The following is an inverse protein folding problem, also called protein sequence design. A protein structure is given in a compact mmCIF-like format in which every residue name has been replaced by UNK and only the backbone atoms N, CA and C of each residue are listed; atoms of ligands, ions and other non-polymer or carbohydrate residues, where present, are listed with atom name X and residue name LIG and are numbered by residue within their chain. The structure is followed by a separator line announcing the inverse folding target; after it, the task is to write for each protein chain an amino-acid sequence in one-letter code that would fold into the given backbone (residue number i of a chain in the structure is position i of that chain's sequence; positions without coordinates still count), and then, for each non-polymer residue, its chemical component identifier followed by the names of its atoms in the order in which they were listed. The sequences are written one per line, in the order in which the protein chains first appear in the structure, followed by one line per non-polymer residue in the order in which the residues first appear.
data_IF_684791447673
#
_entry.id   IF_684791447673
#
_cell.length_a   1.000
_cell.length_b   1.000
_cell.length_c   1.000
_cell.angle_alpha   90.00
_cell.angle_beta   90.00
_cell.angle_gamma   90.00
#
_symmetry.space_group_name_H-M   'P 1'
#
loop_
_entity.id
_entity.type
_entity.pdbx_description
1 polymer ?
#
# COMPACT_ATOMS: atom_id res chain seq x y z
N UNK A 1 15.90 27.65 1.12
CA UNK A 1 14.78 27.49 1.72
C UNK A 1 14.86 26.35 2.34
N UNK A 2 14.75 25.93 3.34
CA UNK A 2 14.15 23.93 3.63
C UNK A 2 13.37 23.60 3.21
N UNK A 3 13.55 22.15 2.77
CA UNK A 3 12.56 21.66 1.93
C UNK A 3 11.92 21.07 3.43
N UNK A 4 10.30 21.67 3.22
CA UNK A 4 8.93 21.06 4.05
C UNK A 4 7.84 20.66 3.46
N UNK A 5 8.15 18.91 3.30
CA UNK A 5 6.95 18.15 2.73
C UNK A 5 5.79 17.69 3.95
N UNK A 6 5.23 18.46 4.89
CA UNK A 6 4.16 18.51 5.95
C UNK A 6 2.99 19.31 5.25
N UNK A 7 2.18 18.25 5.04
CA UNK A 7 0.62 18.79 4.65
C UNK A 7 0.21 19.09 5.98
N UNK A 8 -1.00 20.08 5.80
CA UNK A 8 -2.17 20.82 6.85
C UNK A 8 -2.97 19.34 7.36
N UNK A 9 -3.20 18.90 6.08
CA UNK A 9 -4.65 17.91 6.78
C UNK A 9 -4.33 16.92 5.39
N UNK A 10 -4.96 15.78 5.59
CA UNK A 10 -5.26 14.31 4.92
C UNK A 10 -5.40 14.56 3.58
N UNK A 11 -6.72 15.66 3.45
CA UNK A 11 -7.67 16.12 2.42
C UNK A 11 -6.58 16.53 1.32
N UNK A 12 -5.43 17.80 2.23
CA UNK A 12 -4.54 18.43 1.23
C UNK A 12 -3.88 17.89 0.77
N UNK A 13 -3.11 16.57 1.36
CA UNK A 13 -2.16 15.67 1.33
C UNK A 13 -2.32 14.59 -0.10
N UNK A 14 -3.69 14.52 -0.28
CA UNK A 14 -4.28 13.96 -0.90
C UNK A 14 -5.58 14.46 -2.78
N UNK A 15 -5.37 15.74 -2.52
CA UNK A 15 -5.98 16.62 -3.26
C UNK A 15 -5.87 16.32 -4.61
N UNK A 16 -5.09 16.14 -5.35
CA UNK A 16 -4.89 15.69 -6.82
C UNK A 16 -4.87 14.36 -6.93
N UNK A 17 -5.17 13.42 -6.09
CA UNK A 17 -5.62 11.85 -6.67
C UNK A 17 -6.62 12.21 -7.53
N UNK A 18 -6.24 11.63 -8.78
CA UNK A 18 -7.65 12.10 -9.70
C UNK A 18 -8.07 10.11 -10.22
N UNK A 19 -9.27 10.41 -10.92
CA UNK A 19 -9.95 9.76 -11.41
C UNK A 19 -9.17 8.18 -12.24
N UNK A 20 -9.42 7.15 -11.95
CA UNK A 20 -8.49 6.87 -13.20
C UNK A 20 -7.03 6.53 -12.46
N UNK A 21 -6.60 6.81 -11.15
CA UNK A 21 -5.10 6.85 -10.61
C UNK A 21 -4.90 5.64 -10.19
N UNK A 22 -3.61 4.98 -10.43
CA UNK A 22 -3.40 3.78 -9.82
C UNK A 22 -2.38 3.97 -8.57
N UNK A 23 -3.22 3.74 -7.73
CA UNK A 23 -3.31 3.96 -5.59
C UNK A 23 -1.97 2.55 -5.37
N UNK A 24 -1.02 2.94 -4.99
CA UNK A 24 -0.21 1.91 -4.17
C UNK A 24 -0.79 1.56 -2.63
N UNK A 25 -1.04 0.93 -1.91
CA UNK A 25 -1.30 0.97 -0.26
C UNK A 25 0.02 0.21 0.25
N UNK A 26 0.78 0.66 1.22
CA UNK A 26 1.49 0.17 2.00
C UNK A 26 0.83 -0.31 3.12
N UNK A 27 1.84 -1.39 3.88
CA UNK A 27 1.65 -1.61 5.14
C UNK A 27 0.73 -2.98 4.93
N UNK A 28 1.78 -4.52 6.20
CA UNK A 28 0.44 -5.71 6.15
C UNK A 28 0.74 -5.89 7.39
N UNK A 29 -0.18 -6.25 8.10
CA UNK A 29 -0.06 -7.06 9.67
C UNK A 29 -1.57 -5.84 10.50
N UNK A 30 -2.46 -4.87 9.96
CA UNK A 30 -3.37 -4.55 10.36
C UNK A 30 -3.34 -2.83 10.54
N UNK A 31 -3.60 -2.47 11.47
CA UNK A 31 -3.38 -0.95 11.50
C UNK A 31 -2.51 -0.67 12.30
N UNK A 32 -1.02 -1.19 12.96
CA UNK A 32 0.39 -0.16 12.78
C UNK A 32 0.97 -0.07 11.85
N UNK A 33 0.51 -0.76 10.79
CA UNK A 33 1.02 -0.59 9.15
C UNK A 33 0.44 -0.15 8.11
N UNK A 34 -0.94 0.22 8.59
CA UNK A 34 -1.85 0.79 7.25
C UNK A 34 -1.57 2.27 7.77
N UNK A 35 -2.14 2.98 6.25
CA UNK A 35 -2.32 4.27 6.24
C UNK A 35 -4.00 4.69 6.35
N UNK A 36 -4.37 4.50 7.54
CA UNK A 36 -5.86 4.35 7.57
C UNK A 36 -6.27 5.46 7.35
N UNK A 37 -5.76 6.76 8.16
CA UNK A 37 -6.52 7.66 7.84
C UNK A 37 -6.53 8.01 6.70
N UNK A 38 -5.52 8.04 5.74
CA UNK A 38 -5.01 8.51 4.30
C UNK A 38 -6.28 7.76 3.34
N UNK A 39 -6.48 6.13 3.45
CA UNK A 39 -7.51 5.60 2.81
C UNK A 39 -8.66 6.13 3.24
N UNK A 40 -9.20 6.55 4.39
CA UNK A 40 -10.36 7.11 4.96
C UNK A 40 -11.05 8.58 4.25
N UNK A 41 -9.75 9.12 4.28
CA UNK A 41 -9.68 10.25 3.61
C UNK A 41 -9.84 10.27 1.78
N UNK A 42 -9.48 9.31 1.29
CA UNK A 42 -9.47 8.69 -0.20
C UNK A 42 -11.09 8.47 -0.32
N UNK A 43 -11.35 7.41 0.63
CA UNK A 43 -12.94 6.81 0.23
C UNK A 43 -13.85 8.07 0.37
N UNK A 44 -13.62 9.26 1.83
CA UNK A 44 -14.24 10.64 1.34
C UNK A 44 -14.68 11.63 0.41
N UNK A 45 -13.10 11.34 -0.47
CA UNK A 45 -12.99 11.89 -1.62
C UNK A 45 -13.67 12.08 -2.72
N UNK A 46 -13.85 10.59 -2.40
CA UNK A 46 -14.81 9.79 -3.49
C UNK A 46 -14.01 9.89 -5.31
N UNK A 47 -13.19 9.59 -5.16
CA UNK A 47 -12.21 9.44 -6.63
C UNK A 47 -12.55 8.14 -6.74
N UNK A 48 -12.68 7.94 -8.50
CA UNK A 48 -13.70 6.52 -8.88
C UNK A 48 -12.52 6.20 -10.02
N UNK A 49 -13.21 5.17 -10.53
CA UNK A 49 -11.87 4.06 -11.33
C UNK A 49 -10.68 3.92 -11.05
N UNK A 50 -10.52 4.14 -9.52
CA UNK A 50 -9.21 3.66 -8.98
C UNK A 50 -8.50 2.35 -9.26
N UNK A 51 -7.52 2.11 -9.69
CA UNK A 51 -7.00 0.63 -9.86
C UNK A 51 -5.96 0.55 -8.30
N UNK A 52 -6.71 -0.39 -7.46
CA UNK A 52 -5.66 -0.57 -6.11
C UNK A 52 -4.52 -1.32 -6.39
N UNK A 53 -3.59 -1.36 -5.98
CA UNK A 53 -2.24 -2.17 -5.68
C UNK A 53 -2.22 -2.74 -3.95
N UNK A 54 -2.28 -3.56 -3.83
CA UNK A 54 -2.27 -3.63 -2.24
C UNK A 54 -2.19 -5.52 -1.93
N UNK A 55 -1.52 -5.57 -1.41
CA UNK A 55 -1.57 -6.63 -0.01
C UNK A 55 -2.26 -7.80 -0.53
N UNK A 56 -3.67 -7.59 -0.49
CA UNK A 56 -4.91 -8.15 -0.47
C UNK A 56 -5.78 -6.64 -0.89
N UNK A 57 -7.50 -7.32 -0.95
CA UNK A 57 -8.67 -6.21 -1.36
C UNK A 57 -8.89 -5.70 -0.23
N UNK A 58 -8.83 -5.79 0.75
CA UNK A 58 -9.09 -5.21 2.29
C UNK A 58 -10.02 -6.21 2.70
N UNK A 59 -10.56 -5.64 3.96
CA UNK A 59 -11.53 -6.72 4.71
C UNK A 59 -10.91 -7.47 5.44
N UNK A 60 -9.62 -6.72 6.51
CA UNK A 60 -9.00 -7.55 7.36
C UNK A 60 -9.07 -6.40 8.60
N UNK A 61 -9.50 -4.82 8.45
CA UNK A 61 -9.09 -4.21 9.80
C UNK A 61 -10.78 -3.23 9.58
N UNK A 62 -11.72 -3.59 10.97
CA UNK A 62 -12.52 -2.89 11.00
C UNK A 62 -12.75 -1.68 12.07
N UNK A 63 -13.30 -0.46 11.78
CA UNK A 63 -13.60 0.24 13.40
C UNK A 63 -14.61 -0.47 13.87
N UNK A 64 -14.49 -0.26 15.54
CA UNK A 64 -15.20 -0.27 16.05
C UNK A 64 -17.09 -0.28 15.78
N UNK A 65 -17.05 0.85 14.88
CA UNK A 65 -18.63 0.95 14.45
C UNK A 65 -19.10 -0.10 13.53
N UNK A 66 -17.89 -1.03 12.63
CA UNK A 66 -18.73 -2.50 12.20
C UNK A 66 -18.04 -1.24 10.35
N UNK A 67 -17.54 -0.42 10.38
CA UNK A 67 -17.12 0.42 9.26
C UNK A 67 -15.92 -0.04 8.80
N UNK A 68 -15.29 -0.92 7.48
CA UNK A 68 -14.23 -0.70 7.18
C UNK A 68 -13.10 0.26 7.43
N UNK A 69 -11.79 -0.09 7.96
CA UNK A 69 -11.17 1.18 8.19
C UNK A 69 -9.81 0.96 6.96
N UNK A 70 -10.04 -0.32 6.40
CA UNK A 70 -8.86 -0.73 5.37
C UNK A 70 -9.53 -0.56 4.33
N UNK A 71 -8.38 -1.30 2.92
CA UNK A 71 -9.01 -0.84 1.55
C UNK A 71 -10.42 -1.08 1.38
N UNK A 72 -11.04 -1.95 1.69
CA UNK A 72 -12.63 -2.47 1.77
C UNK A 72 -13.59 -1.05 1.47
N UNK A 73 -12.71 -0.45 2.71
CA UNK A 73 -14.18 0.69 2.33
C UNK A 73 -14.27 1.77 1.19
N UNK A 74 -13.25 1.42 0.16
CA UNK A 74 -12.92 2.13 -1.24
C UNK A 74 -13.94 0.87 -1.92
N UNK A 75 -14.14 -0.21 -2.11
CA UNK A 75 -14.22 -1.00 -2.63
C UNK A 75 -16.11 -0.92 -2.25
N UNK A 76 -16.63 -0.93 -0.92
CA UNK A 76 -17.71 -0.49 0.08
C UNK A 76 -18.29 0.46 -1.17
N UNK A 77 -17.24 1.71 -1.38
CA UNK A 77 -18.19 2.76 -2.01
C UNK A 77 -18.05 3.41 -3.48
N UNK A 78 -17.59 1.70 -4.07
CA UNK A 78 -17.45 1.68 -5.54
C UNK A 78 -15.87 2.30 -5.97
N UNK A 79 -15.91 2.75 -5.65
CA UNK A 79 -14.42 3.89 -6.19
C UNK A 79 -13.36 3.00 -7.41
N UNK A 80 -13.19 1.29 -6.92
CA UNK A 80 -12.29 0.83 -7.59
C UNK A 80 -12.88 -0.19 -8.54
N UNK A 81 -12.00 0.04 -9.54
CA UNK A 81 -12.11 -0.61 -10.74
C UNK A 81 -11.45 -1.47 -11.14
N UNK A 82 -10.10 -1.33 -10.69
CA UNK A 82 -9.36 -2.67 -10.60
C UNK A 82 -8.39 -2.80 -9.22
N UNK A 83 -8.02 -3.96 -9.01
CA UNK A 83 -7.44 -4.40 -8.04
C UNK A 83 -6.18 -5.84 -8.55
N UNK A 84 -5.11 -5.31 -7.95
CA UNK A 84 -3.79 -6.07 -8.11
C UNK A 84 -3.21 -6.69 -6.82
N UNK A 85 -3.76 -7.71 -6.51
CA UNK A 85 -3.57 -8.30 -4.94
C UNK A 85 -2.71 -9.66 -4.88
N UNK A 86 -2.42 -10.29 -3.76
CA UNK A 86 -2.14 -11.89 -3.71
C UNK A 86 -3.42 -12.25 -3.25
N UNK A 87 -4.44 -12.25 -2.64
CA UNK A 87 -5.45 -12.54 -2.05
C UNK A 87 -7.05 -11.63 -2.28
N UNK A 88 -8.05 -12.46 -1.82
CA UNK A 88 -9.46 -11.41 -2.04
C UNK A 88 -9.87 -11.85 -0.69
N UNK A 89 -9.27 -12.89 0.14
CA UNK A 89 -10.20 -13.36 1.18
C UNK A 89 -8.69 -13.42 2.50
N UNK A 90 -9.02 -12.63 3.25
CA UNK A 90 -7.99 -13.14 4.75
C UNK A 90 -7.87 -14.39 4.64
N UNK A 91 -6.79 -14.75 4.33
CA UNK A 91 -6.47 -16.27 5.07
C UNK A 91 -6.46 -16.66 6.95
N UNK A 92 -7.29 -17.68 7.06
CA UNK A 92 -7.36 -17.97 8.84
C UNK A 92 -8.54 -17.08 9.32
N UNK A 93 -9.36 -16.48 8.87
CA UNK A 93 -10.62 -15.71 9.56
C UNK A 93 -11.95 -16.82 8.83
N UNK A 94 -12.42 -16.69 9.79
CA UNK A 94 -14.28 -17.46 9.80
C UNK A 94 -14.51 -16.13 8.47
N UNK A 95 -15.12 -15.98 7.81
CA UNK A 95 -15.31 -14.74 6.98
C UNK A 95 -16.65 -14.99 6.68
N UNK A 96 -18.12 -14.39 7.19
CA UNK A 96 -18.61 -13.85 7.01
C UNK A 96 -19.11 -12.00 7.71
N UNK A 97 -18.82 -10.85 6.68
CA UNK A 97 -19.43 -10.98 6.00
C UNK A 97 -18.32 -11.37 4.54
N UNK A 98 -17.98 -11.62 3.58
CA UNK A 98 -17.47 -11.50 2.50
C UNK A 98 -17.39 -9.97 2.08
N UNK A 99 -15.73 -9.66 2.18
CA UNK A 99 -15.46 -8.52 1.64
C UNK A 99 -15.62 -7.75 0.54
N UNK A 100 -16.17 -6.46 0.96
CA UNK A 100 -16.92 -5.83 -0.39
C UNK A 100 -16.32 -5.86 -1.73
N UNK A 101 -14.89 -6.00 -1.67
CA UNK A 101 -14.18 -6.33 -3.25
C UNK A 101 -14.24 -7.49 -3.67
N UNK A 102 -14.27 -8.88 -2.46
CA UNK A 102 -14.40 -10.06 -3.02
C UNK A 102 -15.96 -10.19 -3.66
N UNK A 103 -17.10 -9.53 -3.24
CA UNK A 103 -17.86 -9.63 -3.98
C UNK A 103 -18.64 -9.22 -5.14
N UNK A 104 -17.47 -7.66 -5.24
CA UNK A 104 -17.81 -7.39 -6.81
C UNK A 104 -16.77 -7.94 -7.96
N UNK A 105 -15.67 -8.88 -7.39
CA UNK A 105 -15.06 -9.76 -8.29
C UNK A 105 -15.59 -10.46 -8.63
N UNK A 106 -16.73 -11.39 -7.65
CA UNK A 106 -17.41 -12.76 -7.81
C UNK A 106 -18.76 -12.22 -8.59
N UNK A 107 -19.42 -10.94 -8.64
CA UNK A 107 -20.14 -10.22 -9.67
C UNK A 107 -19.91 -9.49 -10.66
N UNK A 108 -18.15 -9.90 -11.09
CA UNK A 108 -17.68 -9.49 -12.46
C UNK A 108 -17.44 -7.88 -12.63
N UNK A 109 -17.66 -6.95 -11.60
CA UNK A 109 -17.98 -5.67 -11.38
C UNK A 109 -16.88 -5.10 -10.87
N UNK A 110 -15.97 -6.21 -10.48
CA UNK A 110 -14.59 -5.28 -9.72
C UNK A 110 -13.29 -6.37 -10.64
N UNK A 111 -12.46 -5.83 -11.79
CA UNK A 111 -11.39 -6.35 -12.53
C UNK A 111 -10.28 -6.83 -11.46
N UNK A 112 -10.11 -8.54 -11.06
CA UNK A 112 -9.04 -8.97 -10.37
C UNK A 112 -8.03 -9.06 -11.52
N UNK A 113 -6.42 -8.64 -10.38
CA UNK A 113 -5.53 -9.47 -11.27
C UNK A 113 -4.54 -9.67 -10.03
N UNK A 114 -4.98 -11.69 -9.58
CA UNK A 114 -3.89 -12.03 -8.34
C UNK A 114 -2.31 -11.97 -8.89
N UNK A 115 -1.86 -12.28 -8.35
CA UNK A 115 0.03 -11.94 -8.43
C UNK A 115 0.36 -12.89 -6.95
N UNK A 116 1.32 -13.43 -6.96
CA UNK A 116 1.93 -14.03 -5.49
C UNK A 116 2.41 -13.75 -4.87
N UNK A 117 2.63 -13.02 -3.64
CA UNK A 117 3.21 -12.48 -2.47
C UNK A 117 4.31 -11.81 -2.88
N UNK A 118 5.35 -13.00 -3.14
CA UNK A 118 6.22 -12.11 -3.33
C UNK A 118 6.66 -11.90 -4.68
N UNK A 119 6.26 -12.22 -5.41
CA UNK A 119 6.40 -11.89 -6.73
C UNK A 119 5.71 -10.06 -7.05
N UNK A 120 4.46 -10.04 -6.29
CA UNK A 120 4.20 -8.90 -6.46
C UNK A 120 4.88 -7.45 -5.74
N UNK A 121 5.78 -8.05 -4.58
CA UNK A 121 6.54 -7.29 -3.94
C UNK A 121 7.80 -6.97 -4.68
N UNK A 122 8.52 -7.92 -5.34
CA UNK A 122 9.70 -8.01 -6.58
C UNK A 122 9.20 -6.82 -7.63
N UNK A 123 7.34 -7.26 -7.92
CA UNK A 123 7.16 -6.67 -8.98
C UNK A 123 7.00 -5.06 -8.85
N UNK A 124 6.86 -4.26 -7.46
CA UNK A 124 6.79 -2.96 -7.15
C UNK A 124 7.97 -2.83 -6.59
N UNK A 125 9.05 -3.62 -6.18
CA UNK A 125 10.75 -3.27 -6.42
C UNK A 125 11.11 -2.95 -7.57
N UNK A 126 11.19 -3.45 -8.57
CA UNK A 126 11.59 -3.72 -9.86
C UNK A 126 10.99 -1.92 -10.70
N UNK A 127 9.88 -1.65 -10.20
CA UNK A 127 9.20 -0.89 -10.55
C UNK A 127 9.77 0.31 -10.12
N UNK A 128 9.98 0.58 -8.75
CA UNK A 128 10.62 1.57 -8.07
C UNK A 128 12.40 2.08 -8.40
N UNK A 129 12.74 0.51 -8.76
CA UNK A 129 14.51 0.23 -9.23
C UNK A 129 14.90 0.56 -10.74
N UNK A 130 13.39 0.74 -11.55
CA UNK A 130 13.92 1.00 -12.98
C UNK A 130 13.86 0.00 -13.46
N UNK A 131 13.89 -1.07 -12.80
CA UNK A 131 13.85 -2.79 -13.70
C UNK A 131 13.00 -3.00 -14.70
N UNK A 132 13.26 -3.01 -15.89
CA UNK A 132 12.13 -3.41 -17.08
C UNK A 132 11.48 -4.06 -16.87
N UNK A 133 11.81 -5.51 -16.08
CA UNK A 133 11.05 -6.96 -16.15
C UNK A 133 12.08 -7.97 -15.51
N UNK A 134 11.56 -9.02 -14.94
CA UNK A 134 12.61 -9.93 -14.16
C UNK A 134 12.04 -11.41 -14.56
N UNK A 135 13.15 -12.58 -14.36
CA UNK A 135 12.30 -13.88 -15.11
C UNK A 135 12.05 -14.19 -13.00
N UNK A 136 11.04 -15.64 -12.92
CA UNK A 136 11.04 -16.10 -12.04
C UNK A 136 10.28 -17.61 -11.92
N UNK A 137 10.74 -17.96 -11.17
CA UNK A 137 10.17 -19.59 -11.07
C UNK A 137 8.90 -19.60 -10.54
N UNK A 138 8.31 -18.63 -10.04
CA UNK A 138 6.94 -18.62 -8.89
C UNK A 138 5.74 -18.69 -10.34
N UNK A 139 4.60 -19.34 -10.02
CA UNK A 139 3.56 -19.43 -10.79
C UNK A 139 3.83 -20.09 -12.17
N UNK A 140 5.44 -21.03 -12.48
CA UNK A 140 5.69 -21.86 -13.61
C UNK A 140 4.54 -22.82 -13.30
N UNK A 141 3.72 -23.59 -14.25
CA UNK A 141 2.89 -24.85 -14.11
C UNK A 141 2.02 -24.45 -13.73
N UNK A 142 1.48 -22.88 -13.43
CA UNK A 142 0.09 -22.57 -12.89
C UNK A 142 -0.67 -21.43 -13.81
N UNK A 143 -1.46 -21.11 -13.59
CA UNK A 143 -2.55 -20.23 -14.32
C UNK A 143 -1.54 -18.80 -14.35
N UNK A 144 -0.93 -18.28 -13.09
CA UNK A 144 0.30 -17.31 -13.24
C UNK A 144 0.70 -17.40 -14.47
N UNK A 145 1.45 -18.26 -15.25
CA UNK A 145 2.35 -18.34 -16.56
C UNK A 145 1.01 -17.85 -17.31
N UNK A 146 0.03 -18.14 -18.09
CA UNK A 146 -0.59 -17.64 -19.04
C UNK A 146 -0.45 -16.31 -19.49
N UNK A 147 -0.29 -16.33 -20.67
CA UNK A 147 0.55 -15.29 -21.36
C UNK A 147 1.31 -14.69 -21.31
N UNK A 148 2.29 -14.74 -20.38
CA UNK A 148 3.83 -14.51 -19.96
C UNK A 148 4.95 -15.04 -20.70
N UNK A 149 5.83 -14.52 -21.23
CA UNK A 149 7.15 -15.12 -21.95
C UNK A 149 7.65 -16.16 -20.95
N UNK A 150 8.29 -17.05 -21.39
CA UNK A 150 8.89 -18.23 -20.79
C UNK A 150 10.59 -18.39 -21.45
N UNK A 151 10.93 -18.56 -20.49
CA UNK A 151 12.70 -18.80 -20.59
C UNK A 151 13.26 -20.00 -19.72
N UNK A 152 14.12 -20.85 -20.35
CA UNK A 152 14.79 -21.89 -19.76
C UNK A 152 16.36 -21.07 -19.14
N UNK A 153 16.68 -20.89 -17.85
CA UNK A 153 18.08 -20.75 -17.60
C UNK A 153 18.27 -21.69 -16.46
N UNK A 154 19.58 -21.80 -17.00
CA UNK A 154 20.45 -23.18 -16.17
C UNK A 154 19.35 -24.44 -15.49
N UNK A 155 18.71 -25.13 -16.71
CA UNK A 155 17.81 -26.52 -16.84
C UNK A 155 16.38 -26.01 -16.08
N UNK A 156 16.22 -24.35 -15.87
CA UNK A 156 14.77 -24.41 -15.22
C UNK A 156 14.06 -23.46 -15.70
N UNK A 157 13.14 -23.48 -15.88
CA UNK A 157 12.02 -22.94 -16.54
C UNK A 157 11.26 -21.54 -15.26
N UNK A 158 11.23 -20.18 -16.15
CA UNK A 158 11.09 -19.13 -15.90
C UNK A 158 10.03 -18.45 -16.58
N UNK A 159 9.21 -17.40 -16.05
CA UNK A 159 8.43 -16.76 -16.43
C UNK A 159 8.65 -15.17 -16.20
N UNK A 160 8.32 -14.67 -17.37
CA UNK A 160 8.74 -13.32 -17.02
C UNK A 160 7.65 -12.21 -16.93
N UNK A 161 7.81 -11.75 -15.51
CA UNK A 161 7.18 -10.14 -14.81
C UNK A 161 7.31 -8.67 -14.75
N UNK A 162 6.54 -8.14 -14.93
CA UNK A 162 6.71 -6.74 -15.50
C UNK A 162 6.38 -6.41 -14.46
N UNK A 163 7.38 -4.87 -14.02
CA UNK A 163 6.98 -4.05 -13.16
C UNK A 163 6.02 -3.74 -12.49
N UNK A 164 5.45 -3.30 -11.31
CA UNK A 164 4.52 -2.06 -10.94
C UNK A 164 4.59 -0.97 -10.35
N UNK A 165 4.41 0.32 -10.99
CA UNK A 165 4.39 1.63 -10.12
C UNK A 165 3.03 1.76 -10.23
N UNK A 166 3.07 3.47 -9.13
CA UNK A 166 2.06 3.66 -9.14
C UNK A 166 2.14 5.21 -9.03
N UNK A 167 0.82 5.54 -9.85
CA UNK A 167 0.36 7.67 -9.21
C UNK A 167 0.94 8.02 -8.03
N UNK A 168 0.25 7.67 -7.19
CA UNK A 168 0.18 7.68 -5.85
C UNK A 168 0.58 6.35 -4.70
N UNK A 169 1.35 6.47 -3.67
CA UNK A 169 1.93 5.08 -2.94
C UNK A 169 0.96 6.21 -1.56
N UNK A 170 -0.06 5.31 -0.62
CA UNK A 170 -0.19 5.88 0.80
C UNK A 170 0.37 4.93 1.76
N UNK A 171 0.84 5.25 2.59
CA UNK A 171 2.38 4.63 3.25
C UNK A 171 1.98 5.44 4.56
N UNK A 172 2.71 4.39 5.64
CA UNK A 172 2.27 4.50 7.28
C UNK A 172 3.90 4.18 7.91
N UNK A 173 4.19 5.56 8.44
CA UNK A 173 5.79 5.28 9.19
C UNK A 173 5.26 5.66 10.85
N UNK A 174 6.46 5.41 11.68
CA UNK A 174 6.05 6.13 12.75
C UNK A 174 6.72 7.46 13.44
N UNK A 175 8.11 7.69 12.50
CA UNK A 175 8.66 9.35 12.09
C UNK A 175 9.09 9.84 11.01
N UNK A 176 8.99 10.59 10.89
CA UNK A 176 9.03 11.64 9.99
C UNK A 176 9.81 12.70 10.01
N UNK A 177 11.00 13.40 9.45
CA UNK A 177 11.42 14.52 9.73
C UNK A 177 10.70 15.63 8.55
N UNK A 178 10.95 16.86 8.69
CA UNK A 178 10.50 17.57 7.76
C UNK A 178 10.65 17.34 6.49
N UNK A 179 11.68 17.03 6.11
CA UNK A 179 12.48 16.47 4.77
C UNK A 179 11.51 15.54 3.89
N UNK A 180 11.24 14.80 4.99
CA UNK A 180 10.51 13.18 4.34
C UNK A 180 11.04 12.07 4.88
N UNK A 181 12.33 11.81 5.31
CA UNK A 181 13.05 10.62 6.01
C UNK A 181 11.77 9.97 7.05
N UNK A 182 12.08 8.97 6.74
CA UNK A 182 11.15 7.82 7.90
C UNK A 182 11.85 6.93 8.72
N UNK A 183 11.51 6.32 9.63
CA UNK A 183 11.45 5.50 10.76
C UNK A 183 10.40 5.02 10.84
N UNK A 184 10.63 3.59 10.69
CA UNK A 184 9.56 2.21 10.96
C UNK A 184 9.62 1.94 12.30
N UNK A 185 8.34 1.45 13.17
CA UNK A 185 8.58 1.12 14.06
C UNK A 185 8.27 -0.88 14.43
N UNK A 186 9.57 -1.25 14.15
CA UNK A 186 9.60 -2.67 14.22
C UNK A 186 9.19 -3.25 12.80
N UNK A 187 7.93 -4.64 13.29
CA UNK A 187 7.49 -5.47 12.09
C UNK A 187 6.38 -3.84 10.97
N UNK A 188 6.02 -3.19 11.43
CA UNK A 188 5.42 -2.00 10.94
C UNK A 188 6.02 -1.16 9.41
N UNK A 189 7.39 -1.55 8.93
CA UNK A 189 7.79 -1.46 8.08
C UNK A 189 7.55 -2.12 7.26
N UNK A 190 6.80 -3.32 7.33
CA UNK A 190 6.70 -4.04 6.10
C UNK A 190 6.59 -3.67 4.65
N UNK A 191 5.66 -3.46 3.59
CA UNK A 191 6.07 -3.40 2.50
C UNK A 191 5.82 -1.21 1.90
N UNK A 192 6.25 -0.94 2.86
CA UNK A 192 5.99 0.33 2.84
C UNK A 192 6.76 0.95 2.08
N UNK A 193 8.17 1.04 2.69
CA UNK A 193 9.29 1.23 1.92
C UNK A 193 9.33 0.93 0.75
N UNK A 194 9.33 -0.35 0.23
CA UNK A 194 9.21 -0.63 -1.30
C UNK A 194 7.63 0.51 -2.07
N UNK A 195 7.00 0.37 -1.65
CA UNK A 195 5.45 1.16 -1.82
C UNK A 195 6.37 2.11 -2.07
N UNK A 196 6.68 2.79 -1.61
CA UNK A 196 7.28 4.68 -1.39
C UNK A 196 8.09 4.68 -2.71
N UNK A 197 9.11 3.59 -2.82
CA UNK A 197 9.72 3.87 -4.02
C UNK A 197 9.71 3.81 -5.24
N UNK A 198 8.45 2.74 -5.47
CA UNK A 198 7.51 2.76 -6.43
C UNK A 198 6.44 3.34 -7.40
N UNK A 199 6.23 4.86 -6.05
CA UNK A 199 5.15 5.55 -6.46
C UNK A 199 5.55 6.48 -7.01
N UNK A 200 4.92 7.50 -7.99
CA UNK A 200 5.48 9.01 -8.38
C UNK A 200 5.15 10.12 -7.34
N UNK A 201 4.16 9.86 -6.42
CA UNK A 201 3.88 10.98 -5.40
C UNK A 201 3.24 9.82 -4.08
N UNK A 202 4.63 9.92 -3.48
CA UNK A 202 4.34 8.91 -2.01
C UNK A 202 3.87 9.67 -1.17
N UNK A 203 3.12 9.68 -0.17
CA UNK A 203 2.21 10.17 0.97
C UNK A 203 2.47 9.23 2.03
N UNK A 204 2.94 9.96 3.38
CA UNK A 204 3.57 9.54 4.47
C UNK A 204 2.12 9.53 6.13
N UNK A 205 1.60 8.69 6.31
CA UNK A 205 0.81 9.18 7.35
C UNK A 205 2.33 8.97 8.87
N UNK A 206 2.21 9.84 9.71
CA UNK A 206 2.85 10.02 10.32
C UNK A 206 2.77 10.18 11.91
N UNK A 207 2.77 9.19 12.87
CA UNK A 207 2.78 9.58 14.27
C UNK A 207 3.55 10.92 14.90
N UNK A 208 4.60 10.98 14.50
CA UNK A 208 5.44 11.78 15.08
C UNK A 208 6.21 12.66 13.80
N UNK A 209 6.36 13.86 13.91
CA UNK A 209 7.32 14.69 12.81
C UNK A 209 7.84 15.44 13.82
N UNK A 210 9.58 15.33 13.43
CA UNK A 210 10.62 15.76 14.38
C UNK A 210 11.72 17.18 12.68
N UNK A 211 12.18 17.79 13.75
CA UNK A 211 12.76 18.69 12.70
C UNK A 211 14.10 17.67 11.98
N UNK A 212 14.32 19.06 11.00
CA UNK A 212 15.74 18.53 9.66
C UNK A 212 16.90 18.01 10.83
N UNK A 213 17.19 16.64 11.36
CA UNK A 213 18.91 16.61 11.69
C UNK A 213 18.61 15.92 12.91
N UNK A 214 17.16 15.93 13.70
CA UNK A 214 16.64 15.29 14.75
C UNK A 214 16.21 13.46 14.44
N UNK A 215 16.79 12.99 13.18
CA UNK A 215 16.51 11.74 13.12
C UNK A 215 18.48 11.21 13.29
N UNK A 216 18.47 9.99 13.56
CA UNK A 216 19.38 9.45 13.68
C UNK A 216 19.81 8.79 12.23
N UNK A 217 20.80 9.46 11.39
CA UNK A 217 20.80 9.19 10.02
C UNK A 217 21.21 7.38 9.91
N UNK A 218 21.44 6.84 11.03
CA UNK A 218 21.71 4.95 10.59
C UNK A 218 20.29 4.52 10.97
N UNK A 219 19.40 5.20 11.08
CA UNK A 219 18.21 4.45 11.42
C UNK A 219 16.80 4.86 10.39
N UNK A 220 17.67 5.79 9.32
CA UNK A 220 16.61 6.15 8.54
C UNK A 220 16.46 4.86 7.33
N UNK A 221 14.90 4.08 7.49
CA UNK A 221 14.76 3.32 6.54
C UNK A 221 13.98 3.77 5.45
N UNK A 222 13.32 4.72 5.03
CA UNK A 222 12.85 5.24 4.18
C UNK A 222 13.52 6.75 3.78
N UNK A 223 14.62 6.64 2.60
CA UNK A 223 14.96 8.43 2.50
C UNK A 223 14.26 9.66 2.17
N UNK A 224 14.49 10.71 2.69
CA UNK A 224 13.36 11.50 1.89
C UNK A 224 12.89 11.97 0.47
N UNK A 225 14.31 11.20 -0.44
CA UNK A 225 13.66 11.52 -1.97
C UNK A 225 12.70 10.30 -2.09
N UNK A 226 12.00 9.53 -1.57
CA UNK A 226 11.30 8.57 -2.13
C UNK A 226 9.67 9.42 -1.50
N UNK A 227 9.34 10.24 -0.57
CA UNK A 227 8.29 10.75 -0.24
C UNK A 227 8.33 11.97 -0.59
N UNK A 228 7.12 12.75 -0.64
CA UNK A 228 6.70 13.75 -1.36
C UNK A 228 5.54 14.89 -0.31
N UNK A 229 4.78 13.94 0.38
CA UNK A 229 4.43 14.76 1.50
C UNK A 229 4.33 13.52 2.53
N UNK A 230 3.92 14.45 3.88
CA UNK A 230 3.45 14.53 5.54
C UNK A 230 2.19 14.49 5.64
N UNK A 231 2.02 14.20 6.70
CA UNK A 231 0.62 14.19 7.09
C UNK A 231 0.50 13.20 8.53
N UNK A 232 0.71 14.24 9.86
CA UNK A 232 0.72 13.89 11.22
C UNK A 232 -1.09 13.29 11.28
N UNK A 233 -0.48 12.18 12.22
CA UNK A 233 -1.72 11.47 12.44
C UNK A 233 -2.08 12.35 13.56
N UNK A 234 -3.57 12.38 14.18
CA UNK A 234 -4.20 12.73 15.14
C UNK A 234 -3.49 11.68 16.73
N UNK A 235 -3.79 12.46 17.89
CA UNK A 235 -3.29 11.59 18.75
C UNK A 235 -4.01 10.36 19.64
N UNK A 236 -5.60 10.76 19.47
CA UNK A 236 -6.34 10.18 19.60
C UNK A 236 -6.65 8.46 18.54
N UNK A 237 -6.08 8.94 17.21
CA UNK A 237 -5.84 7.97 16.55
C UNK A 237 -4.80 6.91 16.42
N UNK A 238 -3.97 6.96 17.63
CA UNK A 238 -2.87 6.31 17.62
C UNK A 238 -2.84 5.61 19.28
N UNK A 239 -3.90 5.55 19.50
CA UNK A 239 -4.50 4.84 20.75
C UNK A 239 -4.31 3.29 20.88
N UNK A 240 -4.77 2.54 19.55
CA UNK A 240 -4.18 1.02 19.18
C UNK A 240 -3.17 0.51 19.85
N UNK A 241 -1.83 1.55 19.94
CA UNK A 241 -0.66 1.16 20.33
C UNK A 241 -0.62 1.35 21.60
N UNK A 242 -1.48 1.23 22.57
CA UNK A 242 -2.07 1.23 24.24
C UNK A 242 -2.53 -0.14 24.74
N UNK A 243 -3.18 -0.54 24.00
CA UNK A 243 -3.13 -2.43 24.58
C UNK A 243 -2.06 -3.08 25.26
N UNK A 244 -1.72 -2.35 25.96
CA UNK A 244 -0.49 -2.97 26.77
C UNK A 244 -0.96 -4.10 27.77
N UNK A 245 -0.70 -5.63 26.82
CA UNK A 245 -0.84 -6.68 27.64
C UNK A 245 -0.67 -6.28 29.12
N UNK A 246 -2.24 -6.72 29.95
CA UNK A 246 -1.97 -6.73 30.93
C UNK A 246 -1.65 -7.76 31.55
#
# INVERSE_FOLDING_TARGET
MAIDKVCSSRESAIADIFDGAAIMIGGWGGWVALPVGLIQALRKKGTRNLHLIDINSGGQVQFPSGQWADSACLAENKQLRKVTCCWTKPAGFPVDPISPAARQIMEGTLELELVPLGTLVEKIRAGGAGIGGFYTQVGVGTIVEKGKEKKIINDKEYILEMPLTADFGLIRAFKADRMGNLVYHGTARSNNHVVASASKVTIAEVEEIVEIGELDPGMIHTPAIYVQRIVKIAKEEVVWRRQKSA
#
